data_IF_465758547266
#
_entry.id   IF_465758547266
#
_cell.length_a   1.000
_cell.length_b   1.000
_cell.length_c   1.000
_cell.angle_alpha   90.00
_cell.angle_beta   90.00
_cell.angle_gamma   90.00
#
_symmetry.space_group_name_H-M   'P 1'
#
loop_
_entity.id
_entity.type
_entity.pdbx_description
1 polymer ?
#
# COMPACT_ATOMS: atom_id res chain seq x y z
N UNK A 1 57.32 11.27 59.97
CA UNK A 1 56.68 12.07 60.49
C UNK A 1 55.45 12.61 59.68
N UNK A 2 54.05 12.36 60.74
CA UNK A 2 52.99 12.82 60.01
C UNK A 2 52.15 12.03 58.77
N UNK A 3 51.52 11.38 58.99
CA UNK A 3 49.50 11.83 59.67
C UNK A 3 48.69 13.10 58.81
N UNK A 4 47.75 12.52 57.53
CA UNK A 4 46.78 13.46 57.93
C UNK A 4 45.42 11.79 57.21
N UNK A 5 45.05 11.14 57.92
CA UNK A 5 43.76 10.94 58.36
C UNK A 5 42.90 11.63 57.34
N UNK A 6 41.37 11.09 57.01
CA UNK A 6 40.06 11.59 57.06
C UNK A 6 39.26 11.98 55.27
N UNK A 7 38.55 11.62 55.28
CA UNK A 7 37.27 11.04 55.91
C UNK A 7 36.55 10.00 54.48
N UNK A 8 35.62 9.55 54.75
CA UNK A 8 34.57 8.93 53.89
C UNK A 8 33.68 10.42 53.64
N UNK A 9 32.96 9.83 52.15
CA UNK A 9 31.87 10.46 51.88
C UNK A 9 31.40 9.59 50.79
N UNK A 10 30.35 8.16 51.08
CA UNK A 10 29.84 7.29 50.80
C UNK A 10 28.31 8.38 50.18
N UNK A 11 28.39 8.71 48.41
CA UNK A 11 27.79 8.99 47.99
C UNK A 11 26.54 8.30 47.15
N UNK A 12 25.91 6.99 47.71
CA UNK A 12 24.97 6.32 46.93
C UNK A 12 24.21 7.04 46.15
N UNK A 13 24.25 7.41 45.00
CA UNK A 13 23.27 7.23 43.46
C UNK A 13 23.23 6.11 43.14
N UNK A 14 21.65 6.29 43.82
CA UNK A 14 20.33 5.26 42.83
C UNK A 14 20.11 5.70 41.62
N UNK A 15 20.59 5.08 40.79
CA UNK A 15 20.18 4.87 38.99
C UNK A 15 19.34 4.46 38.95
N UNK A 16 18.01 5.38 38.85
CA UNK A 16 16.82 4.01 38.42
C UNK A 16 16.85 3.57 36.83
N UNK A 17 17.14 2.48 36.66
CA UNK A 17 16.88 1.75 35.75
C UNK A 17 15.81 2.11 35.02
N UNK A 18 15.76 2.59 34.01
CA UNK A 18 14.40 2.83 33.20
C UNK A 18 14.38 1.66 32.51
N UNK A 19 13.81 0.80 32.89
CA UNK A 19 13.23 -0.61 31.59
C UNK A 19 12.09 0.15 30.48
N UNK A 20 12.75 0.43 29.49
CA UNK A 20 12.36 1.09 28.39
C UNK A 20 11.64 -0.13 27.91
N UNK A 21 10.50 -0.74 27.91
CA UNK A 21 9.80 -1.61 27.13
C UNK A 21 9.73 -1.34 25.65
N UNK A 22 11.05 -1.60 24.84
CA UNK A 22 10.37 -1.42 23.27
C UNK A 22 9.51 -2.17 22.95
N UNK A 23 8.55 -1.57 22.69
CA UNK A 23 7.10 -2.43 22.09
C UNK A 23 7.76 -2.87 20.34
N UNK A 24 7.78 -4.05 20.41
CA UNK A 24 7.61 -4.59 19.17
C UNK A 24 6.36 -4.06 18.30
N UNK A 25 6.65 -3.26 17.74
CA UNK A 25 5.75 -3.08 16.62
C UNK A 25 6.04 -3.32 15.15
N UNK A 26 5.60 -4.93 15.47
CA UNK A 26 5.65 -5.48 14.26
C UNK A 26 4.17 -5.20 13.70
N UNK A 27 4.48 -3.93 12.79
CA UNK A 27 3.65 -3.58 11.66
C UNK A 27 5.13 -3.45 10.88
N UNK A 28 4.83 -4.50 9.67
CA UNK A 28 5.29 -4.62 8.62
C UNK A 28 4.82 -3.34 7.67
N UNK A 29 5.53 -2.41 7.40
CA UNK A 29 5.20 -1.14 6.82
C UNK A 29 5.19 -2.09 5.21
N UNK A 30 3.89 -1.60 4.22
CA UNK A 30 3.79 -2.40 2.80
C UNK A 30 5.06 -2.31 2.31
N UNK A 31 5.47 -3.11 1.39
CA UNK A 31 6.45 -3.23 0.74
C UNK A 31 6.15 -1.95 -0.02
N UNK A 32 5.59 -1.49 -0.42
CA UNK A 32 4.95 -0.07 -1.33
C UNK A 32 4.09 0.77 -1.07
N UNK A 33 4.40 1.94 -1.06
CA UNK A 33 3.67 3.11 -0.73
C UNK A 33 2.27 2.77 -1.30
N UNK A 34 1.42 3.09 -0.33
CA UNK A 34 -0.32 3.13 -0.43
C UNK A 34 -0.86 3.70 -1.98
N UNK A 35 0.00 4.31 -2.52
CA UNK A 35 -0.78 4.86 -3.77
C UNK A 35 0.49 4.94 -4.69
N UNK A 36 -0.29 5.23 -6.05
CA UNK A 36 0.67 5.31 -7.15
C UNK A 36 0.00 6.14 -7.79
N UNK A 37 0.76 7.30 -8.89
CA UNK A 37 0.12 8.38 -9.14
C UNK A 37 0.16 7.34 -10.84
N UNK A 38 -0.91 8.27 -11.76
CA UNK A 38 -1.01 8.38 -13.29
C UNK A 38 0.33 8.06 -14.41
N UNK A 39 1.24 8.97 -13.82
CA UNK A 39 2.77 8.98 -14.09
C UNK A 39 3.25 8.04 -14.27
N UNK A 40 4.01 7.49 -12.27
CA UNK A 40 4.61 6.46 -12.67
C UNK A 40 3.88 4.94 -12.84
N UNK A 41 2.68 5.18 -13.06
CA UNK A 41 1.67 3.70 -13.65
C UNK A 41 2.31 3.34 -15.20
N UNK A 42 1.62 5.11 -15.79
CA UNK A 42 1.90 5.15 -17.28
C UNK A 42 3.77 4.83 -17.72
N UNK A 43 4.53 4.99 -16.98
CA UNK A 43 5.72 4.48 -17.18
C UNK A 43 5.61 2.90 -17.49
N UNK A 44 4.65 2.51 -16.79
CA UNK A 44 5.47 0.52 -16.24
C UNK A 44 4.37 0.08 -17.30
N UNK A 45 3.46 0.49 -17.36
CA UNK A 45 1.98 0.17 -18.30
C UNK A 45 3.24 -0.67 -19.72
N UNK A 46 2.80 -1.83 -20.12
CA UNK A 46 3.39 -2.45 -21.04
C UNK A 46 4.82 -2.93 -21.21
N UNK A 47 4.98 -2.62 -19.67
CA UNK A 47 7.12 -3.37 -19.49
C UNK A 47 6.60 -4.50 -18.74
N UNK A 48 7.47 -5.41 -18.54
CA UNK A 48 7.85 -6.61 -17.59
C UNK A 48 7.67 -5.85 -15.78
N UNK A 49 7.86 -4.85 -15.92
CA UNK A 49 7.45 -4.49 -14.24
C UNK A 49 6.09 -3.75 -13.77
N UNK A 50 5.04 -4.25 -15.20
CA UNK A 50 3.96 -3.64 -14.84
C UNK A 50 3.11 -4.23 -14.21
N UNK A 51 2.54 -3.84 -12.44
CA UNK A 51 1.46 -4.60 -11.61
C UNK A 51 0.37 -5.19 -12.72
N UNK A 52 -0.20 -5.85 -11.75
CA UNK A 52 -1.82 -6.61 -12.41
C UNK A 52 -2.51 -4.88 -11.94
N UNK A 53 -3.29 -4.48 -13.13
CA UNK A 53 -4.17 -2.74 -12.90
C UNK A 53 -5.96 -3.95 -12.84
N UNK A 54 -6.22 -3.27 -12.00
CA UNK A 54 -7.70 -3.88 -11.91
C UNK A 54 -8.64 -2.20 -11.47
N UNK A 55 -9.24 -2.73 -13.17
CA UNK A 55 -10.67 -1.80 -13.12
C UNK A 55 -11.76 -2.21 -12.12
N UNK A 56 -12.58 -1.93 -11.53
CA UNK A 56 -13.65 -2.48 -10.40
C UNK A 56 -14.87 -1.31 -10.85
N UNK A 57 -14.92 -0.26 -12.02
CA UNK A 57 -16.09 -0.01 -12.50
C UNK A 57 -16.76 -1.32 -13.31
N UNK A 58 -17.84 -0.92 -13.70
CA UNK A 58 -18.82 -1.68 -14.18
C UNK A 58 -18.12 -2.06 -15.86
N UNK A 59 -18.96 -3.17 -16.56
CA UNK A 59 -17.83 -3.74 -17.96
C UNK A 59 -18.67 -2.43 -18.95
N UNK A 60 -19.38 -2.09 -19.00
CA UNK A 60 -19.72 -0.78 -19.50
C UNK A 60 -18.82 0.40 -19.17
N UNK A 61 -18.46 0.84 -18.13
CA UNK A 61 -17.92 2.04 -18.10
C UNK A 61 -16.41 1.53 -18.37
N UNK A 62 -15.93 -0.08 -18.51
CA UNK A 62 -14.76 -0.35 -19.04
C UNK A 62 -14.62 -0.14 -20.32
N UNK A 63 -15.39 -0.83 -20.89
CA UNK A 63 -15.78 -0.82 -22.18
C UNK A 63 -15.56 0.55 -23.18
N UNK A 64 -16.06 2.06 -21.95
CA UNK A 64 -16.00 3.27 -22.71
C UNK A 64 -14.34 3.48 -22.71
N UNK A 65 -13.91 3.08 -22.11
CA UNK A 65 -12.15 3.18 -21.77
C UNK A 65 -11.72 3.19 -20.66
N UNK A 66 -10.62 2.74 -20.28
CA UNK A 66 -9.86 1.94 -19.46
C UNK A 66 -8.16 2.49 -19.51
N UNK A 67 -7.60 1.92 -18.45
CA UNK A 67 -6.21 2.06 -18.53
C UNK A 67 -5.96 1.04 -19.59
N UNK A 68 -4.93 0.92 -20.53
CA UNK A 68 -4.29 -0.04 -20.98
C UNK A 68 -3.75 -0.94 -19.93
N UNK A 69 -3.86 -2.59 -20.37
CA UNK A 69 -3.81 -3.89 -19.91
C UNK A 69 -4.47 -3.89 -18.49
N UNK A 70 -5.56 -2.84 -18.39
CA UNK A 70 -5.99 -3.22 -17.20
C UNK A 70 -7.54 -4.13 -17.24
N UNK A 71 -7.54 -5.10 -16.30
CA UNK A 71 -8.42 -6.25 -16.00
C UNK A 71 -9.52 -5.56 -15.26
N UNK A 72 -10.87 -5.88 -16.01
CA UNK A 72 -12.12 -5.80 -15.24
C UNK A 72 -12.54 -6.39 -14.41
N UNK A 73 -12.79 -6.29 -13.40
CA UNK A 73 -13.68 -7.03 -12.61
C UNK A 73 -14.38 -5.80 -11.35
N UNK A 74 -15.71 -5.62 -11.71
CA UNK A 74 -16.92 -4.93 -11.04
C UNK A 74 -16.24 -5.34 -9.44
N UNK A 75 -16.45 -4.50 -8.74
CA UNK A 75 -16.57 -4.32 -7.01
C UNK A 75 -17.46 -5.06 -6.67
N UNK A 76 -18.46 -5.25 -7.44
CA UNK A 76 -19.76 -5.76 -6.77
C UNK A 76 -19.13 -7.36 -6.86
N UNK A 77 -18.52 -7.88 -7.69
CA UNK A 77 -17.97 -9.33 -8.09
C UNK A 77 -16.89 -9.85 -7.65
N UNK A 78 -16.03 -8.79 -7.19
CA UNK A 78 -14.48 -9.18 -6.88
C UNK A 78 -14.60 -10.09 -5.59
N UNK A 79 -15.36 -10.29 -4.77
CA UNK A 79 -15.74 -11.08 -3.74
C UNK A 79 -15.19 -12.83 -4.20
N UNK A 80 -16.54 -13.22 -5.31
CA UNK A 80 -16.19 -14.56 -5.87
C UNK A 80 -14.91 -14.69 -7.20
N UNK A 81 -14.64 -13.48 -7.25
CA UNK A 81 -13.51 -13.77 -8.48
C UNK A 81 -12.52 -13.59 -7.87
N UNK A 82 -11.67 -13.39 -6.97
CA UNK A 82 -10.16 -13.18 -6.96
C UNK A 82 -9.68 -14.13 -7.23
N UNK A 83 -9.95 -15.40 -6.91
CA UNK A 83 -9.14 -16.54 -7.41
C UNK A 83 -9.01 -16.71 -9.07
N UNK A 84 -9.57 -15.66 -9.82
CA UNK A 84 -9.38 -15.64 -11.25
C UNK A 84 -8.22 -14.29 -11.24
N UNK A 85 -7.32 -13.87 -10.76
CA UNK A 85 -6.86 -12.52 -10.70
C UNK A 85 -5.25 -13.27 -11.03
N UNK A 86 -5.07 -14.62 -10.80
CA UNK A 86 -4.46 -15.28 -10.85
C UNK A 86 -2.79 -14.86 -10.87
N UNK A 87 -2.92 -13.89 -9.41
CA UNK A 87 -1.67 -13.50 -8.67
C UNK A 87 -1.23 -14.05 -8.08
N UNK A 88 -0.11 -13.56 -7.29
CA UNK A 88 -0.19 -14.26 -5.88
C UNK A 88 -0.56 -13.01 -5.00
N UNK A 89 -0.71 -13.21 -3.59
CA UNK A 89 -0.94 -12.11 -2.11
C UNK A 89 -0.14 -11.24 -2.33
N UNK A 90 1.30 -11.49 -2.65
CA UNK A 90 2.50 -10.31 -2.36
C UNK A 90 2.53 -9.40 -3.16
N UNK A 91 2.13 -10.03 -4.91
CA UNK A 91 2.19 -9.31 -5.90
C UNK A 91 1.35 -8.14 -6.21
N UNK A 92 2.20 -7.07 -6.67
CA UNK A 92 1.61 -6.05 -6.95
C UNK A 92 0.43 -5.49 -7.91
N UNK A 93 -0.59 -5.03 -7.09
CA UNK A 93 -1.60 -4.71 -7.48
C UNK A 93 -2.09 -3.30 -7.72
N UNK A 94 -2.40 -2.50 -8.90
CA UNK A 94 -3.01 -1.03 -8.67
C UNK A 94 -4.80 -1.55 -9.24
N UNK A 95 -5.18 -0.53 -7.92
CA UNK A 95 -7.15 -0.88 -8.31
C UNK A 95 -7.77 0.88 -8.28
N UNK A 96 -8.65 0.98 -9.04
CA UNK A 96 -8.70 2.14 -9.61
C UNK A 96 -10.24 2.03 -9.73
N UNK A 97 -10.92 3.11 -9.76
CA UNK A 97 -12.87 3.67 -10.75
C UNK A 97 -12.71 4.32 -11.23
N UNK A 98 -13.82 5.49 -11.18
CA UNK A 98 -14.15 6.59 -11.68
C UNK A 98 -13.39 7.72 -10.78
N UNK A 99 -13.96 7.70 -8.98
CA UNK A 99 -13.44 8.74 -8.47
C UNK A 99 -13.19 8.30 -6.96
N UNK A 100 -12.68 6.89 -6.72
CA UNK A 100 -12.07 6.41 -5.56
C UNK A 100 -13.01 5.08 -4.88
N UNK A 101 -14.37 5.62 -4.60
CA UNK A 101 -15.52 4.89 -3.45
C UNK A 101 -15.37 3.76 -3.98
N UNK A 102 -15.46 3.06 -5.30
CA UNK A 102 -15.19 1.92 -5.56
C UNK A 102 -14.12 0.93 -5.86
N UNK A 103 -12.99 1.41 -5.70
CA UNK A 103 -11.67 1.67 -5.51
C UNK A 103 -11.54 1.15 -4.19
N UNK A 104 -11.74 2.37 -3.23
CA UNK A 104 -11.12 2.36 -1.86
C UNK A 104 -12.36 0.44 -1.01
N UNK A 105 -13.27 0.52 -1.66
CA UNK A 105 -14.35 -0.65 -1.19
C UNK A 105 -13.52 -2.19 -1.68
N UNK A 106 -12.70 -2.36 -2.86
CA UNK A 106 -11.94 -3.18 -3.72
C UNK A 106 -10.67 -3.48 -2.75
N UNK A 107 -10.28 -2.22 -2.42
CA UNK A 107 -8.75 -2.60 -1.42
C UNK A 107 -9.37 -3.08 -0.34
N UNK A 108 -10.09 -2.50 0.32
CA UNK A 108 -10.60 -3.11 1.70
C UNK A 108 -10.78 -4.74 1.41
N UNK A 109 -11.32 -5.27 0.75
CA UNK A 109 -11.72 -6.48 0.39
C UNK A 109 -10.36 -7.40 0.20
N UNK A 110 -9.47 -6.97 -0.73
CA UNK A 110 -8.24 -7.38 -1.00
C UNK A 110 -7.32 -7.66 0.25
N UNK A 111 -6.87 -6.52 0.70
CA UNK A 111 -6.36 -6.39 2.17
C UNK A 111 -6.76 -7.45 2.84
N UNK A 112 -8.15 -7.62 3.57
CA UNK A 112 -8.57 -8.64 4.19
C UNK A 112 -8.66 -10.03 3.79
N UNK A 113 -8.51 -10.50 2.33
CA UNK A 113 -8.34 -11.69 1.63
C UNK A 113 -6.94 -11.95 1.91
N UNK A 114 -5.75 -10.80 2.25
CA UNK A 114 -4.75 -10.93 2.19
C UNK A 114 -3.65 -10.83 1.53
N UNK A 115 -4.09 -9.97 0.10
CA UNK A 115 -3.14 -9.33 -0.61
C UNK A 115 -2.06 -7.92 0.28
N UNK A 116 -1.22 -7.81 -0.04
CA UNK A 116 0.03 -7.32 0.92
C UNK A 116 0.16 -5.94 -0.11
N UNK A 117 -0.29 -5.97 -1.17
CA UNK A 117 0.81 -5.39 -2.05
C UNK A 117 -0.45 -4.31 -2.79
N UNK A 118 -1.46 -3.83 -2.55
CA UNK A 118 -2.40 -3.25 -2.92
C UNK A 118 -2.09 -1.74 -3.07
N UNK A 119 -2.07 -1.16 -4.39
CA UNK A 119 -1.78 0.49 -4.45
C UNK A 119 -3.31 1.12 -4.86
N UNK A 120 -3.26 2.16 -4.38
CA UNK A 120 -4.80 3.18 -5.08
C UNK A 120 -4.04 3.77 -6.13
N UNK A 121 -4.57 3.78 -7.31
CA UNK A 121 -4.35 4.82 -8.14
C UNK A 121 -4.71 6.68 -8.16
N UNK A 122 -3.76 7.45 -7.93
CA UNK A 122 -3.96 8.43 -7.18
C UNK A 122 -4.70 9.31 -7.99
N UNK A 123 -5.89 9.72 -7.90
CA UNK A 123 -6.91 10.58 -8.66
C UNK A 123 -7.67 9.97 -9.92
N UNK A 124 -7.60 8.55 -9.93
CA UNK A 124 -8.13 7.47 -10.08
C UNK A 124 -8.21 7.27 -11.88
N UNK A 125 -9.20 7.17 -12.46
CA UNK A 125 -9.38 7.27 -14.26
C UNK A 125 -9.34 8.85 -14.11
N UNK A 126 -10.35 9.65 -13.46
CA UNK A 126 -9.65 10.91 -14.07
C UNK A 126 -9.01 11.81 -14.18
N UNK A 127 -7.47 11.24 -13.07
CA UNK A 127 -6.45 11.71 -13.16
C UNK A 127 -5.41 11.21 -14.21
N UNK A 128 -5.94 10.28 -14.39
CA UNK A 128 -5.04 9.25 -16.01
C UNK A 128 -5.45 10.31 -16.82
N UNK A 129 -7.47 10.12 -17.28
CA UNK A 129 -7.61 11.23 -18.52
C UNK A 129 -7.33 12.50 -18.49
N UNK A 130 -7.08 12.96 -17.45
CA UNK A 130 -6.86 14.44 -17.32
C UNK A 130 -5.38 15.12 -17.50
N UNK A 131 -4.53 13.99 -17.19
CA UNK A 131 -3.30 14.01 -17.51
C UNK A 131 -2.66 13.76 -18.96
N UNK A 132 -3.36 13.47 -20.20
CA UNK A 132 -3.57 12.59 -21.21
C UNK A 132 -3.06 11.12 -21.84
N UNK A 133 -3.11 10.48 -20.23
CA UNK A 133 -2.45 9.15 -21.07
C UNK A 133 -3.45 8.68 -21.88
N UNK A 134 -3.02 7.78 -22.31
CA UNK A 134 -3.78 6.69 -23.20
C UNK A 134 -4.80 5.47 -22.79
N UNK A 135 -6.17 5.79 -23.00
CA UNK A 135 -7.08 4.52 -23.08
C UNK A 135 -7.44 3.92 -23.91
N UNK A 136 -7.85 2.29 -24.00
CA UNK A 136 -8.11 1.27 -24.78
C UNK A 136 -9.96 1.10 -24.79
#
# INVERSE_FOLDING_TARGET
MARYRSVCLVAALLGAILLGSAGCQNGAEPAHPAQITAAELAERVGTQAAPLILDVRSPREYAAGHVPAAVNVPHTELAGRLGELGIDKSDELVVYCLSGKRAAMAEQLLEKDGYTSVRDLQGQLRAWQGGGYPVE
#
